data_IF_806504862680
#
_entry.id   IF_806504862680
#
_cell.length_a   1.000
_cell.length_b   1.000
_cell.length_c   1.000
_cell.angle_alpha   90.00
_cell.angle_beta   90.00
_cell.angle_gamma   90.00
#
_symmetry.space_group_name_H-M   'P 1'
#
loop_
_entity.id
_entity.type
_entity.pdbx_description
1 polymer ?
#
# COMPACT_ATOMS: atom_id res chain seq x y z
N UNK A 1 4.40 9.04 6.32
CA UNK A 1 5.71 8.58 6.88
C UNK A 1 6.90 8.16 6.15
N UNK A 2 6.81 8.47 4.78
CA UNK A 2 8.14 9.04 3.99
C UNK A 2 9.41 10.61 5.22
N UNK A 3 8.48 11.02 5.06
CA UNK A 3 9.16 11.89 6.28
C UNK A 3 10.08 11.55 7.20
N UNK A 4 9.39 10.55 8.25
CA UNK A 4 9.61 9.94 10.05
C UNK A 4 10.59 9.04 9.14
N UNK A 5 10.28 8.13 8.18
CA UNK A 5 11.56 7.66 7.84
C UNK A 5 12.71 7.94 7.38
N UNK A 6 12.82 9.30 6.65
CA UNK A 6 14.18 10.22 6.05
C UNK A 6 14.81 10.31 7.93
N UNK A 7 14.28 10.54 8.41
CA UNK A 7 14.73 11.16 9.81
C UNK A 7 15.09 9.74 10.87
N UNK A 8 14.25 9.03 10.79
CA UNK A 8 14.53 7.84 11.29
C UNK A 8 15.41 6.77 10.77
N UNK A 9 15.60 6.90 9.75
CA UNK A 9 16.56 6.14 8.88
C UNK A 9 18.27 6.99 8.29
N UNK A 10 18.20 7.73 9.12
CA UNK A 10 19.13 9.07 8.77
C UNK A 10 19.48 9.10 7.53
N UNK A 11 18.37 8.92 6.52
CA UNK A 11 18.36 9.04 5.06
C UNK A 11 19.43 9.93 4.36
N UNK A 12 19.30 11.06 4.87
CA UNK A 12 20.05 12.45 4.25
C UNK A 12 21.62 11.84 4.48
N UNK A 13 22.18 11.12 5.09
CA UNK A 13 24.07 10.68 5.28
C UNK A 13 24.20 9.57 4.35
N UNK A 14 23.22 9.52 3.55
CA UNK A 14 22.87 8.22 2.71
C UNK A 14 22.89 8.41 1.20
N UNK A 15 21.38 9.23 0.90
CA UNK A 15 21.12 9.46 0.20
C UNK A 15 21.15 11.11 -0.71
N UNK A 16 20.97 11.11 -1.44
CA UNK A 16 21.34 12.96 -2.16
C UNK A 16 19.78 13.67 -1.69
N UNK A 17 19.84 15.27 -1.62
CA UNK A 17 19.33 16.03 -1.37
C UNK A 17 18.25 15.96 -2.89
N UNK A 18 18.92 15.31 -3.87
CA UNK A 18 17.93 15.13 -4.97
C UNK A 18 17.21 13.99 -5.07
N UNK A 19 17.73 12.92 -4.47
CA UNK A 19 16.80 11.60 -3.88
C UNK A 19 15.58 11.70 -2.30
N UNK A 20 15.83 12.85 -1.91
CA UNK A 20 14.93 13.39 -0.85
C UNK A 20 13.63 14.09 -1.25
N UNK A 21 13.94 14.44 -2.24
CA UNK A 21 12.83 15.71 -3.03
C UNK A 21 11.99 14.80 -4.22
N UNK A 22 12.81 13.46 -4.58
CA UNK A 22 11.87 12.36 -5.50
C UNK A 22 10.98 11.73 -4.48
N UNK A 23 11.42 11.17 -3.44
CA UNK A 23 10.87 10.44 -2.39
C UNK A 23 9.94 10.72 -1.93
N UNK A 24 9.73 12.62 -1.59
CA UNK A 24 8.66 13.36 -0.88
C UNK A 24 7.68 13.58 -1.97
N UNK A 25 8.47 13.93 -3.36
CA UNK A 25 7.26 14.38 -4.46
C UNK A 25 6.59 13.05 -4.70
N UNK A 26 7.20 11.81 -5.01
CA UNK A 26 6.69 10.70 -5.53
C UNK A 26 5.19 10.62 -4.41
N UNK A 27 5.70 10.56 -3.07
CA UNK A 27 4.67 10.03 -1.85
C UNK A 27 3.62 10.93 -1.72
N UNK A 28 3.53 12.06 -2.22
CA UNK A 28 2.71 13.19 -2.01
C UNK A 28 1.79 12.69 -3.41
N UNK A 29 2.33 12.77 -4.64
CA UNK A 29 1.88 11.95 -6.04
C UNK A 29 1.30 11.35 -6.37
N UNK A 30 1.41 9.85 -5.26
CA UNK A 30 1.24 8.22 -6.08
C UNK A 30 0.01 7.98 -6.51
N UNK A 31 -0.81 8.71 -5.68
CA UNK A 31 -2.74 8.12 -5.60
C UNK A 31 -3.40 9.11 -6.20
N UNK A 32 -2.90 10.45 -7.38
CA UNK A 32 -3.66 11.45 -7.58
C UNK A 32 -4.89 11.04 -9.00
N UNK A 33 -5.89 11.30 -8.49
CA UNK A 33 -7.05 10.98 -9.20
C UNK A 33 -7.47 9.56 -9.07
N UNK A 34 -7.13 9.00 -7.89
CA UNK A 34 -7.66 7.99 -7.59
C UNK A 34 -9.02 8.02 -7.95
N UNK A 35 -9.73 7.08 -8.88
CA UNK A 35 -11.05 6.90 -8.90
C UNK A 35 -12.22 6.20 -7.51
N UNK A 36 -10.91 5.07 -6.55
CA UNK A 36 -12.48 4.55 -5.58
C UNK A 36 -12.43 3.16 -6.49
N UNK A 37 -11.72 2.60 -7.54
CA UNK A 37 -11.95 1.33 -7.95
C UNK A 37 -10.51 0.53 -8.34
N UNK A 38 -9.93 -0.17 -8.08
CA UNK A 38 -8.51 -0.73 -8.28
C UNK A 38 -8.29 -1.20 -9.46
N UNK A 39 -7.24 -1.32 -10.12
CA UNK A 39 -6.68 -1.93 -11.40
C UNK A 39 -7.63 -3.24 -11.72
N UNK A 40 -7.80 -3.81 -11.15
CA UNK A 40 -8.58 -5.46 -11.15
C UNK A 40 -9.91 -4.96 -12.00
N UNK A 41 -10.72 -3.83 -11.31
CA UNK A 41 -11.96 -3.12 -11.66
C UNK A 41 -11.84 -2.71 -13.26
N UNK A 42 -10.53 -1.68 -13.77
CA UNK A 42 -10.36 -0.88 -14.36
C UNK A 42 -10.12 -2.15 -15.61
N UNK A 43 -10.04 -2.94 -15.63
CA UNK A 43 -9.60 -3.87 -16.79
C UNK A 43 -10.44 -4.91 -17.05
N UNK A 44 -11.95 -5.31 -16.01
CA UNK A 44 -12.44 -6.11 -15.96
C UNK A 44 -13.19 -5.62 -16.91
N UNK A 45 -13.41 -4.03 -16.30
CA UNK A 45 -14.97 -3.60 -16.92
C UNK A 45 -14.31 -2.60 -18.00
N UNK A 46 -13.48 -3.03 -18.30
CA UNK A 46 -12.59 -2.35 -19.81
C UNK A 46 -12.90 -0.40 -19.88
N UNK A 47 -12.50 -0.32 -18.40
CA UNK A 47 -12.75 1.81 -18.30
C UNK A 47 -11.70 1.90 -19.27
N UNK A 48 -11.96 3.51 -20.01
CA UNK A 48 -11.33 3.97 -20.52
C UNK A 48 -9.76 4.43 -19.58
N UNK A 49 -9.44 4.40 -18.29
CA UNK A 49 -7.96 4.06 -18.19
C UNK A 49 -7.72 2.56 -18.40
N UNK A 50 -8.05 2.08 -18.35
CA UNK A 50 -7.10 0.49 -18.58
C UNK A 50 -7.05 0.23 -20.20
N UNK A 51 -8.15 1.21 -21.08
CA UNK A 51 -7.68 1.18 -22.71
C UNK A 51 -7.03 2.07 -22.57
N UNK A 52 -6.82 3.09 -22.27
CA UNK A 52 -5.88 4.35 -22.37
C UNK A 52 -3.82 3.75 -22.29
N UNK A 53 -3.89 2.29 -20.93
CA UNK A 53 -2.68 2.31 -20.45
C UNK A 53 -2.72 0.78 -20.71
N UNK A 54 -3.16 -0.11 -21.66
CA UNK A 54 -3.81 -1.21 -22.45
C UNK A 54 -3.15 -2.57 -21.24
N UNK A 55 -4.27 -2.06 -19.99
CA UNK A 55 -4.24 -2.77 -19.27
C UNK A 55 -2.67 -3.05 -18.06
N UNK A 56 -1.93 -1.93 -18.47
CA UNK A 56 -0.53 -2.08 -17.85
C UNK A 56 -0.60 -1.16 -16.29
N UNK A 57 -0.73 -1.55 -15.05
CA UNK A 57 -0.90 -0.71 -14.19
C UNK A 57 -1.35 0.69 -14.23
N UNK A 58 -2.92 0.58 -14.91
CA UNK A 58 -3.53 1.88 -15.01
C UNK A 58 -3.57 2.86 -14.76
N UNK A 59 -4.25 2.64 -13.60
CA UNK A 59 -3.92 3.80 -12.07
C UNK A 59 -2.55 4.45 -11.95
N UNK A 60 -1.53 3.83 -11.88
CA UNK A 60 -0.62 4.29 -11.65
C UNK A 60 0.31 5.30 -11.99
N UNK A 61 -0.06 4.58 -13.65
CA UNK A 61 0.14 5.49 -14.82
C UNK A 61 -0.83 6.46 -15.02
N UNK A 62 -1.98 6.58 -14.30
CA UNK A 62 -2.80 8.09 -14.96
C UNK A 62 -2.27 8.73 -13.24
N UNK A 63 -1.96 8.16 -12.03
CA UNK A 63 -1.18 9.07 -11.32
C UNK A 63 -0.51 9.94 -11.42
N UNK A 64 0.74 9.13 -12.04
CA UNK A 64 2.29 9.72 -12.59
C UNK A 64 1.54 11.01 -13.74
N UNK A 65 0.69 10.18 -14.76
CA UNK A 65 0.40 11.67 -15.75
C UNK A 65 -0.17 12.67 -15.17
N UNK A 66 -1.23 12.64 -14.24
CA UNK A 66 -1.51 13.95 -13.63
C UNK A 66 -0.80 14.96 -12.61
N UNK A 67 0.10 14.12 -11.75
CA UNK A 67 1.52 14.69 -11.52
C UNK A 67 2.05 15.25 -12.29
N UNK A 68 2.39 14.95 -13.98
CA UNK A 68 3.09 15.76 -14.45
C UNK A 68 2.71 16.26 -15.29
N UNK A 69 0.80 17.04 -15.29
CA UNK A 69 0.47 17.47 -15.76
C UNK A 69 0.37 19.19 -14.86
N UNK A 70 0.47 18.59 -13.45
CA UNK A 70 0.12 19.61 -12.73
C UNK A 70 1.76 20.80 -12.61
N UNK A 71 2.39 19.84 -12.49
CA UNK A 71 3.65 20.17 -12.81
C UNK A 71 4.43 20.72 -13.96
N UNK A 72 3.64 20.55 -15.08
CA UNK A 72 3.84 21.49 -16.39
C UNK A 72 3.60 22.71 -16.29
N UNK A 73 2.04 23.07 -14.95
CA UNK A 73 1.41 24.36 -14.96
C UNK A 73 2.84 24.95 -14.66
N UNK A 74 2.97 26.68 -15.07
CA UNK A 74 4.56 27.34 -14.86
C UNK A 74 3.78 27.55 -12.92
N UNK A 75 2.92 28.22 -12.60
CA UNK A 75 2.33 28.59 -11.59
C UNK A 75 2.28 27.34 -10.54
N UNK A 76 2.50 25.96 -10.59
CA UNK A 76 2.43 25.02 -9.46
C UNK A 76 3.93 24.24 -10.37
N UNK A 77 4.63 24.35 -10.39
CA UNK A 77 6.25 24.06 -11.29
C UNK A 77 7.05 24.07 -9.80
N UNK A 78 7.46 23.11 -9.14
CA UNK A 78 8.37 23.35 -8.29
C UNK A 78 9.88 22.73 -8.66
N UNK A 79 9.93 22.56 -10.00
CA UNK A 79 10.99 22.46 -10.51
C UNK A 79 11.34 22.96 -11.81
N UNK A 80 10.57 24.33 -11.50
CA UNK A 80 11.09 25.63 -12.71
C UNK A 80 12.76 25.94 -12.42
N UNK A 81 13.23 26.37 -11.84
CA UNK A 81 15.02 26.10 -11.41
C UNK A 81 15.51 25.39 -11.40
N UNK A 82 15.16 23.99 -12.12
CA UNK A 82 15.74 22.73 -12.07
C UNK A 82 16.91 23.01 -13.31
N UNK A 83 18.16 22.32 -13.69
CA UNK A 83 18.62 22.02 -14.86
C UNK A 83 17.44 21.18 -15.71
N UNK A 84 17.24 21.27 -16.90
CA UNK A 84 16.65 20.46 -17.60
C UNK A 84 17.28 18.96 -17.45
N UNK A 85 18.54 18.81 -17.20
CA UNK A 85 18.86 17.35 -17.76
C UNK A 85 18.54 16.36 -16.32
N UNK A 86 18.63 17.27 -15.16
CA UNK A 86 18.42 16.59 -13.71
C UNK A 86 16.85 16.62 -13.75
N UNK A 87 16.37 17.68 -14.25
CA UNK A 87 14.95 17.15 -14.05
C UNK A 87 14.00 15.84 -14.97
N UNK A 88 14.82 15.33 -16.10
CA UNK A 88 14.82 14.45 -16.76
C UNK A 88 15.28 13.21 -15.73
N UNK A 89 15.94 13.42 -14.66
CA UNK A 89 16.40 12.22 -14.22
C UNK A 89 15.55 12.23 -12.86
N UNK A 90 15.00 13.54 -12.33
CA UNK A 90 13.88 13.45 -11.98
C UNK A 90 12.78 13.01 -11.96
N UNK A 91 12.10 13.04 -12.94
CA UNK A 91 10.91 12.62 -13.64
C UNK A 91 11.16 11.04 -13.38
N UNK A 92 12.24 10.77 -14.03
CA UNK A 92 12.41 9.23 -14.80
C UNK A 92 12.11 8.39 -13.20
N UNK A 93 12.82 9.15 -12.12
CA UNK A 93 12.80 8.46 -10.66
C UNK A 93 11.52 8.62 -9.90
N UNK A 94 10.87 9.86 -10.15
CA UNK A 94 9.22 9.80 -9.79
C UNK A 94 8.45 8.58 -10.35
N UNK A 95 8.66 8.50 -12.02
CA UNK A 95 8.01 7.92 -12.50
C UNK A 95 7.70 6.15 -11.90
N UNK A 96 9.52 5.80 -11.74
CA UNK A 96 9.44 4.85 -11.35
C UNK A 96 9.22 4.39 -9.75
N UNK A 97 8.90 5.41 -9.39
CA UNK A 97 8.36 5.15 -7.44
C UNK A 97 6.79 4.79 -7.62
N UNK A 98 6.11 5.85 -8.15
CA UNK A 98 4.81 5.64 -8.60
C UNK A 98 4.52 4.81 -8.81
N UNK A 99 5.04 3.52 -10.25
CA UNK A 99 4.61 2.54 -11.15
C UNK A 99 5.25 1.41 -9.90
N UNK A 100 6.10 1.70 -8.78
CA UNK A 100 5.94 0.70 -8.09
C UNK A 100 5.15 0.11 -7.12
N UNK A 101 4.23 1.00 -6.41
CA UNK A 101 3.15 1.15 -5.54
C UNK A 101 1.97 0.17 -6.12
N UNK A 102 2.03 0.20 -7.52
CA UNK A 102 1.52 -1.21 -7.83
C UNK A 102 1.74 -2.60 -7.12
N UNK A 103 0.43 -3.14 -6.25
CA UNK A 103 0.60 -4.60 -5.66
C UNK A 103 0.78 -5.51 -6.30
N UNK A 104 0.74 -5.75 -7.54
CA UNK A 104 0.36 -6.33 -8.30
C UNK A 104 2.17 -6.91 -8.90
N UNK A 105 2.66 -5.75 -8.63
CA UNK A 105 4.28 -5.96 -8.58
C UNK A 105 4.93 -6.23 -7.23
N UNK A 106 4.45 -6.15 -5.87
CA UNK A 106 5.01 -6.33 -4.82
C UNK A 106 6.35 -7.64 -4.47
N UNK A 107 5.53 -8.49 -5.20
CA UNK A 107 6.77 -9.68 -4.70
C UNK A 107 7.90 -9.90 -5.32
N UNK A 108 7.85 -9.01 -6.94
CA UNK A 108 8.85 -8.82 -7.96
C UNK A 108 10.10 -7.77 -7.12
N UNK A 109 9.74 -6.49 -6.88
CA UNK A 109 10.23 -5.68 -6.24
C UNK A 109 10.23 -6.23 -4.93
N UNK A 110 10.10 -6.72 -3.63
CA UNK A 110 10.55 -7.27 -2.29
C UNK A 110 11.47 -8.04 -2.92
N UNK A 111 11.28 -9.46 -3.82
CA UNK A 111 12.30 -10.21 -3.75
C UNK A 111 14.12 -9.86 -4.57
N UNK A 112 13.64 -8.85 -5.71
CA UNK A 112 15.05 -8.10 -6.15
C UNK A 112 15.11 -7.62 -5.04
N UNK A 113 14.82 -6.66 -3.95
CA UNK A 113 15.64 -6.18 -2.83
C UNK A 113 16.20 -7.14 -2.02
N UNK A 114 15.20 -8.57 -1.44
CA UNK A 114 16.11 -9.10 -0.65
C UNK A 114 17.06 -10.18 -1.42
N UNK A 115 17.60 -9.59 -2.52
CA UNK A 115 18.38 -10.20 -3.34
C UNK A 115 19.90 -9.47 -2.87
N UNK A 116 19.47 -7.84 -2.60
CA UNK A 116 20.77 -6.90 -2.65
C UNK A 116 20.64 -6.57 -1.37
N UNK A 117 20.00 -6.80 -0.28
CA UNK A 117 19.59 -6.05 0.80
C UNK A 117 20.67 -6.72 1.60
N UNK A 118 22.25 -8.44 1.49
CA UNK A 118 22.25 -8.47 2.53
C UNK A 118 23.68 -8.09 2.23
N UNK A 119 24.52 -7.72 0.57
CA UNK A 119 25.65 -7.00 0.56
C UNK A 119 24.98 -5.60 0.07
N UNK A 120 24.06 -4.46 0.21
CA UNK A 120 23.79 -3.26 -0.19
C UNK A 120 24.87 -2.09 -0.17
N UNK A 121 24.90 -1.59 -1.56
CA UNK A 121 26.13 -0.72 -1.71
C UNK A 121 25.25 0.54 -2.08
N UNK A 122 25.16 1.87 -0.56
CA UNK A 122 24.87 2.86 -1.55
C UNK A 122 25.57 4.20 -2.49
N UNK A 123 26.84 3.24 -3.43
CA UNK A 123 27.32 3.73 -4.42
C UNK A 123 26.17 3.58 -5.82
N UNK A 124 25.73 2.09 -5.93
CA UNK A 124 25.17 1.29 -7.00
C UNK A 124 23.83 1.65 -6.94
N UNK A 125 23.85 2.60 -8.01
CA UNK A 125 22.47 3.11 -8.45
C UNK A 125 20.96 2.13 -8.88
N UNK A 126 21.40 0.87 -9.11
CA UNK A 126 20.30 -0.06 -9.08
C UNK A 126 19.69 -0.52 -7.82
N UNK A 127 20.91 -0.56 -6.95
CA UNK A 127 20.39 -1.13 -5.23
C UNK A 127 20.03 0.27 -4.59
N UNK A 128 20.04 1.67 -5.02
CA UNK A 128 19.58 2.98 -4.55
C UNK A 128 18.44 2.78 -4.99
N UNK A 129 18.15 2.73 -6.35
CA UNK A 129 16.27 2.51 -6.85
C UNK A 129 15.65 1.63 -6.35
N UNK A 130 16.43 0.40 -6.24
CA UNK A 130 15.35 -0.73 -5.61
C UNK A 130 15.11 -0.22 -4.07
N UNK A 131 15.76 0.40 -3.13
CA UNK A 131 15.44 0.93 -1.93
C UNK A 131 14.46 1.76 -1.87
N UNK A 132 14.83 2.80 -3.07
CA UNK A 132 13.73 3.72 -3.35
C UNK A 132 12.16 3.31 -3.33
N UNK A 133 12.08 2.44 -4.48
CA UNK A 133 10.98 1.64 -4.69
C UNK A 133 10.45 0.81 -3.42
N UNK A 134 11.37 0.03 -2.69
CA UNK A 134 10.44 -0.36 -1.35
C UNK A 134 10.00 0.90 -0.01
N UNK A 135 10.91 1.42 -0.09
CA UNK A 135 10.79 2.71 0.94
C UNK A 135 9.64 3.27 0.60
N UNK A 136 8.80 3.75 -0.84
CA UNK A 136 7.75 4.18 -1.14
C UNK A 136 6.76 3.15 -0.97
N UNK A 137 7.13 2.27 -0.98
CA UNK A 137 5.61 0.82 -0.64
C UNK A 137 5.22 0.78 0.46
N UNK A 138 6.79 0.65 1.61
CA UNK A 138 6.57 0.68 2.79
C UNK A 138 5.74 2.17 3.53
N UNK A 139 5.69 3.14 3.01
CA UNK A 139 5.20 4.67 3.05
C UNK A 139 3.41 4.91 2.67
N UNK A 140 3.16 3.62 1.87
CA UNK A 140 2.00 3.81 1.17
C UNK A 140 1.04 2.73 1.75
N UNK A 141 1.52 1.71 2.15
CA UNK A 141 1.23 1.01 2.63
C UNK A 141 1.34 0.51 4.68
N UNK A 142 1.46 1.82 5.09
CA UNK A 142 1.98 1.96 6.18
C UNK A 142 0.66 2.22 7.47
N UNK A 143 0.08 2.09 7.29
CA UNK A 143 -1.11 2.55 8.50
C UNK A 143 -1.07 1.88 9.58
N UNK A 144 -0.70 0.31 9.49
CA UNK A 144 -0.75 -0.75 10.80
C UNK A 144 0.48 -0.12 11.50
N UNK A 145 1.51 0.84 11.17
CA UNK A 145 3.14 1.02 12.05
C UNK A 145 2.33 1.88 13.12
N UNK A 146 1.46 2.90 12.49
CA UNK A 146 0.98 3.48 13.29
C UNK A 146 0.31 3.02 14.41
N UNK A 147 0.26 4.14 15.97
CA UNK A 147 -1.09 3.32 17.05
C UNK A 147 -2.11 3.16 16.47
N UNK A 148 -2.60 1.93 17.64
CA UNK A 148 -4.21 1.83 17.24
C UNK A 148 -4.66 2.66 16.89
N UNK A 149 -5.22 3.36 17.50
CA UNK A 149 -6.17 4.27 17.56
C UNK A 149 -5.86 5.62 16.61
N UNK A 150 -4.84 5.16 15.92
CA UNK A 150 -4.44 6.28 14.84
C UNK A 150 -5.05 5.08 13.21
N UNK A 151 -4.66 4.01 13.37
CA UNK A 151 -4.18 3.08 12.48
C UNK A 151 -6.09 2.25 12.16
N UNK A 152 -6.25 2.18 13.03
CA UNK A 152 -7.72 1.29 12.57
C UNK A 152 -9.41 2.07 12.30
N UNK A 153 -9.04 3.57 12.53
CA UNK A 153 -9.90 4.36 11.35
C UNK A 153 -9.89 3.94 9.86
N UNK A 154 -8.50 3.69 9.65
CA UNK A 154 -7.95 3.82 8.34
C UNK A 154 -8.87 2.41 7.71
N UNK A 155 -8.80 1.17 8.49
CA UNK A 155 -9.39 0.09 7.89
C UNK A 155 -10.77 0.00 7.67
N UNK A 156 -11.75 0.87 8.12
CA UNK A 156 -13.41 1.56 7.67
C UNK A 156 -13.02 1.70 6.78
N UNK A 157 -12.26 2.83 6.31
CA UNK A 157 -11.99 3.94 5.31
C UNK A 157 -11.70 2.75 3.78
N UNK A 158 -10.93 1.56 4.14
CA UNK A 158 -10.42 0.59 3.23
C UNK A 158 -11.63 -0.39 2.62
N UNK A 159 -12.33 -0.54 3.98
CA UNK A 159 -13.18 -1.69 3.82
C UNK A 159 -14.75 -0.98 3.07
N UNK A 160 -14.42 -0.07 3.59
CA UNK A 160 -15.84 0.93 2.50
C UNK A 160 -15.55 1.08 0.99
N UNK A 161 -14.47 1.52 0.88
CA UNK A 161 -13.92 1.78 -0.79
C UNK A 161 -13.60 -0.06 -1.62
N UNK A 162 -13.53 -0.73 -0.94
CA UNK A 162 -13.40 -2.45 -1.22
C UNK A 162 -14.76 -2.91 -1.55
N UNK A 163 -15.41 -2.26 -0.41
CA UNK A 163 -17.07 -2.79 -0.55
C UNK A 163 -17.81 -2.15 -1.92
N UNK A 164 -17.25 -0.88 -1.80
CA UNK A 164 -18.09 -0.14 -3.12
C UNK A 164 -17.91 -0.76 -4.37
N UNK A 165 -16.32 -1.09 -4.56
CA UNK A 165 -16.11 -1.66 -5.12
C UNK A 165 -17.03 -2.86 -6.11
N UNK A 166 -16.93 -4.01 -4.69
CA UNK A 166 -17.20 -5.53 -4.92
C UNK A 166 -18.74 -5.48 -5.15
N UNK A 167 -19.74 -4.55 -4.08
CA UNK A 167 -20.62 -4.59 -4.98
C UNK A 167 -21.63 -4.09 -5.75
N UNK A 168 -20.44 -3.07 -6.40
CA UNK A 168 -20.20 -2.48 -8.23
C UNK A 168 -20.34 -3.45 -9.00
N UNK A 169 -19.28 -4.84 -9.14
CA UNK A 169 -18.57 -5.63 -9.68
C UNK A 169 -19.88 -6.60 -9.60
N UNK A 170 -20.79 -6.74 -8.45
CA UNK A 170 -21.97 -8.02 -8.34
C UNK A 170 -22.68 -7.68 -9.12
N UNK A 171 -23.09 -5.96 -9.21
CA UNK A 171 -24.38 -5.05 -9.87
C UNK A 171 -23.69 -5.17 -11.53
N UNK A 172 -22.75 -5.57 -11.92
CA UNK A 172 -22.51 -5.34 -13.57
C UNK A 172 -21.94 -6.67 -13.94
N UNK A 173 -22.24 -8.38 -13.19
CA UNK A 173 -21.68 -9.13 -13.43
C UNK A 173 -20.16 -9.28 -13.97
N UNK A 174 -19.21 -8.55 -13.03
CA UNK A 174 -18.02 -8.50 -12.82
C UNK A 174 -17.73 -9.84 -11.75
N UNK A 175 -16.26 -10.38 -12.17
CA UNK A 175 -15.33 -11.24 -11.05
C UNK A 175 -15.22 -10.20 -9.97
N UNK A 176 -15.63 -11.18 -8.76
CA UNK A 176 -15.17 -10.21 -6.98
C UNK A 176 -14.41 -10.82 -6.76
N UNK A 177 -13.06 -10.19 -6.04
CA UNK A 177 -12.25 -10.57 -5.38
C UNK A 177 -12.83 -11.24 -4.15
N UNK A 178 -12.40 -12.00 -3.38
CA UNK A 178 -13.09 -13.09 -1.68
C UNK A 178 -12.47 -12.16 -0.76
N UNK A 179 -11.22 -11.16 -0.93
CA UNK A 179 -10.72 -10.41 0.20
C UNK A 179 -11.30 -8.69 -0.06
N UNK A 180 -12.53 -8.94 -0.71
CA UNK A 180 -13.33 -7.60 -0.92
C UNK A 180 -14.71 -7.63 -1.06
N UNK A 181 -14.76 -8.43 -0.54
CA UNK A 181 -16.06 -9.66 -0.97
C UNK A 181 -16.68 -8.82 0.72
N UNK A 182 -18.19 -7.72 0.89
CA UNK A 182 -18.87 -7.60 1.94
C UNK A 182 -19.62 -8.64 2.68
N UNK A 183 -19.50 -9.68 1.90
CA UNK A 183 -20.45 -10.72 2.85
C UNK A 183 -19.20 -12.26 3.91
N UNK A 184 -17.88 -11.55 3.37
CA UNK A 184 -16.97 -12.71 4.00
C UNK A 184 -16.12 -11.79 4.11
N UNK A 185 -15.53 -10.64 4.60
CA UNK A 185 -14.85 -10.03 5.22
C UNK A 185 -14.72 -9.23 6.17
N UNK A 186 -14.12 -9.43 7.23
CA UNK A 186 -14.45 -8.31 8.70
C UNK A 186 -12.96 -8.10 8.88
N UNK A 187 -12.94 -6.59 9.23
CA UNK A 187 -11.82 -6.27 9.89
C UNK A 187 -10.34 -7.35 10.50
N UNK A 188 -10.80 -8.45 11.35
CA UNK A 188 -9.90 -9.02 11.29
C UNK A 188 -8.95 -9.58 10.27
N UNK A 189 -10.25 -10.30 8.98
CA UNK A 189 -9.49 -11.46 8.53
C UNK A 189 -8.99 -10.63 7.17
N UNK A 190 -9.22 -8.76 7.21
CA UNK A 190 -8.47 -8.17 6.07
C UNK A 190 -6.89 -7.48 6.97
N UNK A 191 -6.83 -7.91 8.12
CA UNK A 191 -5.93 -6.73 8.07
C UNK A 191 -5.00 -8.20 9.01
N UNK A 192 -5.14 -9.49 9.27
CA UNK A 192 -4.04 -10.58 9.89
C UNK A 192 -3.00 -10.81 8.53
N UNK A 193 -3.60 -11.47 7.53
CA UNK A 193 -3.09 -11.65 6.51
C UNK A 193 -1.96 -10.77 5.82
N UNK A 194 -2.67 -9.26 5.74
CA UNK A 194 -1.85 -8.30 5.10
C UNK A 194 -0.80 -8.23 6.25
N UNK A 195 -0.84 -8.10 7.48
CA UNK A 195 -0.21 -7.74 8.62
C UNK A 195 1.05 -8.93 8.16
N UNK A 196 0.57 -9.91 8.03
CA UNK A 196 1.66 -10.80 8.27
C UNK A 196 2.57 -11.72 6.91
N UNK A 197 1.53 -11.42 6.33
CA UNK A 197 2.17 -11.87 4.67
C UNK A 197 2.67 -10.27 3.90
N UNK A 198 2.58 -9.55 4.06
CA UNK A 198 2.96 -8.42 3.25
C UNK A 198 3.72 -7.36 3.93
N UNK A 199 3.31 -6.48 5.33
CA UNK A 199 4.14 -5.82 5.83
C UNK A 199 5.05 -6.20 6.52
N UNK A 200 5.11 -7.37 7.45
CA UNK A 200 5.63 -7.85 8.13
C UNK A 200 6.90 -7.89 7.59
N UNK A 201 6.90 -8.73 6.02
CA UNK A 201 7.91 -9.68 5.72
C UNK A 201 8.81 -8.24 4.95
N UNK A 202 8.70 -7.08 4.50
CA UNK A 202 8.74 -6.06 3.91
C UNK A 202 9.42 -5.21 4.63
N UNK A 203 9.00 -4.69 5.84
CA UNK A 203 9.58 -4.28 7.18
C UNK A 203 10.58 -4.75 7.76
N UNK A 204 10.77 -6.09 7.80
CA UNK A 204 11.95 -6.92 8.44
C UNK A 204 13.10 -7.05 7.32
N UNK A 205 12.63 -6.80 6.02
CA UNK A 205 13.82 -6.64 4.63
C UNK A 205 14.50 -5.35 4.93
N UNK A 206 13.62 -4.37 5.32
CA UNK A 206 14.38 -2.99 5.50
C UNK A 206 14.91 -3.08 6.87
N UNK A 207 14.87 -3.60 7.92
CA UNK A 207 15.27 -3.47 8.79
C UNK A 207 16.73 -3.85 9.26
N UNK A 208 17.01 -4.90 8.28
CA UNK A 208 18.04 -5.23 7.73
C UNK A 208 19.30 -3.99 7.65
N UNK A 209 19.04 -2.88 6.91
CA UNK A 209 19.89 -1.52 6.70
C UNK A 209 19.75 -0.81 7.61
N UNK A 210 18.38 -1.01 8.21
CA UNK A 210 17.97 -0.03 9.48
C UNK A 210 17.25 -0.57 10.68
N UNK A 211 18.54 -0.81 11.29
CA UNK A 211 17.81 -2.04 12.74
C UNK A 211 17.48 -0.96 13.44
N UNK A 212 17.20 0.15 13.41
CA UNK A 212 16.49 0.98 14.49
C UNK A 212 14.82 1.21 13.83
N UNK A 213 14.36 0.64 12.95
CA UNK A 213 13.23 0.23 12.69
C UNK A 213 12.02 -0.57 13.86
N UNK A 214 13.20 -1.42 14.13
CA UNK A 214 12.43 -2.71 14.71
C UNK A 214 11.83 -2.44 15.68
N UNK A 215 11.94 -1.02 16.51
CA UNK A 215 11.09 -0.95 17.89
C UNK A 215 9.93 0.11 17.48
N UNK A 216 10.32 0.95 16.21
CA UNK A 216 9.37 2.04 15.91
C UNK A 216 8.58 1.34 15.11
N UNK A 217 8.69 0.46 13.90
CA UNK A 217 8.06 0.29 12.86
C UNK A 217 7.24 -1.37 12.90
N UNK A 218 8.40 -2.30 12.86
CA UNK A 218 8.12 -3.87 13.18
C UNK A 218 7.43 -4.28 14.54
N UNK A 219 7.93 -3.98 15.46
CA UNK A 219 7.14 -4.06 16.48
C UNK A 219 5.66 -3.71 17.13
N UNK A 220 5.19 -2.83 16.05
CA UNK A 220 3.88 -1.74 16.10
C UNK A 220 3.09 -3.24 14.99
N UNK A 221 3.83 -3.87 14.13
CA UNK A 221 3.23 -4.47 13.03
C UNK A 221 2.71 -5.87 13.78
N UNK A 222 4.12 -6.15 14.57
CA UNK A 222 3.65 -7.10 15.17
C UNK A 222 2.61 -7.67 16.10
N UNK A 223 2.64 -6.05 17.03
CA UNK A 223 1.21 -5.71 18.05
C UNK A 223 0.18 -5.76 17.85
N UNK A 224 -0.13 -4.78 16.51
CA UNK A 224 -1.21 -5.30 15.57
C UNK A 224 -1.40 -6.67 15.02
N UNK A 225 -1.08 -7.25 14.60
CA UNK A 225 -1.54 -8.91 14.28
C UNK A 225 -1.89 -9.27 15.66
N UNK A 226 -1.47 -9.36 16.82
CA UNK A 226 -1.55 -10.43 17.59
C UNK A 226 -2.79 -9.61 17.97
N UNK A 227 -3.09 -8.39 18.16
CA UNK A 227 -4.71 -7.27 18.37
C UNK A 227 -5.61 -8.70 17.17
N UNK A 228 -5.20 -8.57 16.28
CA UNK A 228 -6.34 -8.69 14.97
C UNK A 228 -6.49 -10.17 15.36
N UNK A 229 -6.01 -11.06 15.86
CA UNK A 229 -5.67 -12.37 15.93
C UNK A 229 -6.72 -12.70 17.22
N UNK A 230 -6.61 -11.71 18.20
CA UNK A 230 -7.55 -11.63 19.14
C UNK A 230 -8.83 -11.58 19.19
N UNK A 231 -9.21 -10.38 18.50
CA UNK A 231 -10.16 -9.99 17.69
C UNK A 231 -11.49 -10.91 17.07
N UNK A 232 -10.20 -11.52 16.27
CA UNK A 232 -11.02 -12.85 15.67
C UNK A 232 -10.81 -13.85 16.03
N UNK A 233 -10.91 -13.94 16.87
CA UNK A 233 -10.88 -14.87 17.94
C UNK A 233 -12.52 -14.85 18.82
N UNK A 234 -12.38 -13.55 19.46
CA UNK A 234 -13.79 -13.43 19.40
C UNK A 234 -15.02 -13.12 18.57
N UNK A 235 -14.81 -12.38 17.52
CA UNK A 235 -15.76 -12.48 16.42
C UNK A 235 -15.93 -13.88 15.88
N UNK A 236 -15.44 -15.05 15.86
CA UNK A 236 -15.79 -16.25 16.14
C UNK A 236 -16.67 -17.04 16.92
N UNK A 237 -16.04 -16.58 18.29
CA UNK A 237 -16.93 -16.96 19.55
C UNK A 237 -17.94 -16.69 19.84
N UNK A 238 -18.26 -15.60 19.10
CA UNK A 238 -19.89 -14.57 18.66
C UNK A 238 -20.81 -15.46 18.30
N UNK A 239 -20.18 -15.87 16.91
CA UNK A 239 -20.88 -16.27 15.99
C UNK A 239 -21.35 -17.88 16.32
N UNK A 240 -20.25 -18.62 16.84
CA UNK A 240 -20.26 -19.63 17.66
C UNK A 240 -21.81 -19.76 18.44
N UNK A 241 -21.45 -19.11 19.41
CA UNK A 241 -22.60 -18.82 20.70
C UNK A 241 -23.99 -18.54 20.19
N UNK A 242 -23.85 -17.14 18.96
CA UNK A 242 -25.31 -17.15 18.09
C UNK A 242 -25.87 -18.21 17.48
N UNK A 243 -25.27 -18.97 16.74
CA UNK A 243 -25.71 -20.08 16.01
C UNK A 243 -26.26 -20.95 17.05
N UNK A 244 -25.13 -21.36 18.56
CA UNK A 244 -26.38 -22.20 19.65
C UNK A 244 -27.77 -21.92 20.21
N UNK A 245 -27.94 -20.35 20.00
CA UNK A 245 -28.97 -20.11 20.41
C UNK A 245 -30.00 -19.64 19.63
N UNK A 246 -29.87 -19.87 18.07
CA UNK A 246 -30.59 -20.06 17.44
C UNK A 246 -31.27 -21.32 17.12
N UNK A 247 -30.29 -22.73 17.35
CA UNK A 247 -30.32 -24.01 17.46
C UNK A 247 -31.32 -24.11 18.23
N UNK A 248 -31.14 -23.90 19.62
CA UNK A 248 -32.08 -24.13 20.79
C UNK A 248 -32.86 -23.29 20.39
N UNK A 249 -33.32 -21.82 20.24
CA UNK A 249 -34.82 -21.69 19.67
C UNK A 249 -35.71 -22.44 18.77
N UNK A 250 -35.19 -22.91 17.66
CA UNK A 250 -35.69 -23.94 16.64
C UNK A 250 -36.38 -24.88 17.48
N UNK A 251 -35.42 -25.50 18.36
CA UNK A 251 -35.67 -26.79 18.60
C UNK A 251 -36.92 -27.15 19.76
N UNK A 252 -37.03 -25.55 20.48
CA UNK A 252 -38.34 -24.96 21.33
C UNK A 252 -39.49 -24.78 20.59
N UNK A 253 -39.53 -24.57 18.97
CA UNK A 253 -40.49 -24.51 18.46
C UNK A 253 -40.98 -26.07 17.83
N UNK A 254 -40.48 -26.89 18.06
CA UNK A 254 -41.15 -28.06 16.87
C UNK A 254 -41.88 -29.16 18.74
N UNK A 255 -42.05 -28.33 19.51
CA UNK A 255 -42.85 -29.02 20.65
C UNK A 255 -44.09 -28.38 20.70
#
# INVERSE_FOLDING_TARGET
MMYGMIHLCNLQEKLTLTDMGILMTAAVCHDLDHPGYNNTYQINARTELAVRYNDISPLENHHCAVAFQILSLPECNIFANVDPEAFKQIRQAIITLILATDMARHGEILDSFKQKVDNFDFTNEEHVTCLKMVLIKCCDISNEVRPTEVAEPWVDCLLEEYFMQSDREKSEGLPVAPFMDRDKVTKPTAQIGFIKFVLIPMFETVMKLFPQIEEIMVQPLRDSRDHYEELKQIDDAMTEGSSFVIKFKSDFKKK
#
